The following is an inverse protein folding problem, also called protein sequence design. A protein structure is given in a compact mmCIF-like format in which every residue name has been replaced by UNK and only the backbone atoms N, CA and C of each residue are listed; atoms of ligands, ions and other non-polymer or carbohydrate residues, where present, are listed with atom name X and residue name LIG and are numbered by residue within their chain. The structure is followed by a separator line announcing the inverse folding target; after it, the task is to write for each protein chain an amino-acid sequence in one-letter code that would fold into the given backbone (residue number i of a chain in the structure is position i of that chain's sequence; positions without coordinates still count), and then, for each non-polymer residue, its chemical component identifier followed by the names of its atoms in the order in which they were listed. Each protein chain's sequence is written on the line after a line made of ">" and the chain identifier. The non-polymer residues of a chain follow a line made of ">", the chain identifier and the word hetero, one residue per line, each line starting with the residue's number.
data_IF_996195729928
#
_entry.id   IF_996195729928
#
_cell.length_a   1.000
_cell.length_b   1.000
_cell.length_c   1.000
_cell.angle_alpha   90.00
_cell.angle_beta   90.00
_cell.angle_gamma   90.00
#
_symmetry.space_group_name_H-M   'P 1'
#
loop_
_entity.id
_entity.type
_entity.pdbx_description
1 polymer ?
#
# COMPACT_ATOMS: atom_id res chain seq x y z
N UNK A 1 -33.79 31.29 15.27
CA UNK A 1 -33.08 30.23 15.45
C UNK A 1 -31.76 29.69 14.38
N UNK A 2 -30.62 29.71 15.04
CA UNK A 2 -29.15 29.42 14.31
C UNK A 2 -29.57 27.44 14.10
N UNK A 3 -29.16 27.03 13.21
CA UNK A 3 -28.68 26.16 12.84
C UNK A 3 -27.34 25.82 14.03
N UNK A 4 -27.18 24.66 14.75
CA UNK A 4 -26.14 24.32 15.37
C UNK A 4 -25.12 23.63 14.21
N UNK A 5 -23.66 23.98 14.52
CA UNK A 5 -22.97 22.67 13.66
C UNK A 5 -23.15 21.22 13.96
N UNK A 6 -23.59 20.46 13.33
CA UNK A 6 -23.76 18.99 12.87
C UNK A 6 -21.88 18.25 13.77
N UNK A 7 -22.07 16.76 13.98
CA UNK A 7 -20.72 16.57 14.36
C UNK A 7 -20.44 15.65 13.75
N UNK A 8 -19.01 16.30 13.24
CA UNK A 8 -18.55 15.38 12.09
C UNK A 8 -17.83 14.26 12.85
N UNK A 9 -18.77 13.04 11.70
CA UNK A 9 -17.74 11.58 12.35
C UNK A 9 -16.52 11.63 11.76
N UNK A 10 -15.45 11.44 12.71
CA UNK A 10 -14.22 11.35 12.40
C UNK A 10 -13.86 9.78 12.25
N UNK A 11 -13.43 9.44 10.75
CA UNK A 11 -13.27 8.43 10.70
C UNK A 11 -11.95 8.12 10.57
N UNK A 12 -11.49 7.55 11.65
CA UNK A 12 -9.73 7.13 11.29
C UNK A 12 -9.31 6.38 10.13
N UNK A 13 -8.50 7.44 9.94
CA UNK A 13 -7.65 7.22 8.82
C UNK A 13 -6.00 6.56 9.07
N UNK A 14 -5.66 5.63 8.71
CA UNK A 14 -4.64 4.20 8.83
C UNK A 14 -3.83 4.41 8.00
N UNK A 15 -2.82 5.31 7.72
CA UNK A 15 -1.40 5.27 7.21
C UNK A 15 -0.11 4.18 7.55
N UNK A 16 0.21 3.35 5.96
CA UNK A 16 1.10 2.85 6.12
C UNK A 16 2.27 2.62 5.08
N UNK A 17 3.20 2.30 4.49
CA UNK A 17 4.24 2.84 3.90
C UNK A 17 4.55 1.36 3.10
N UNK A 18 5.37 1.80 1.61
CA UNK A 18 6.06 0.93 1.08
C UNK A 18 6.93 1.24 0.23
N UNK A 19 8.62 0.48 0.43
CA UNK A 19 9.68 0.76 -0.24
C UNK A 19 10.05 -0.36 -1.46
N UNK A 20 10.05 0.04 -2.76
CA UNK A 20 10.36 -1.37 -3.59
C UNK A 20 11.79 -0.59 -4.30
N UNK A 21 12.53 -1.48 -3.76
CA UNK A 21 13.97 -1.68 -4.89
C UNK A 21 14.14 -2.64 -5.69
N UNK A 22 14.32 -2.55 -6.81
CA UNK A 22 14.64 -3.95 -7.79
C UNK A 22 15.35 -5.24 -7.14
N UNK A 23 14.16 -6.49 -7.42
CA UNK A 23 15.28 -7.64 -7.42
C UNK A 23 15.04 -8.52 -8.59
N UNK A 24 15.57 -8.93 -9.25
CA UNK A 24 15.75 -9.70 -10.23
C UNK A 24 15.69 -11.39 -9.75
N UNK A 25 14.55 -11.87 -10.62
CA UNK A 25 14.46 -13.64 -10.59
C UNK A 25 15.56 -14.08 -10.63
N UNK A 26 15.95 -15.60 -10.09
CA UNK A 26 16.62 -17.04 -10.65
C UNK A 26 15.59 -18.07 -10.45
N UNK A 27 15.48 -18.81 -11.91
CA UNK A 27 14.95 -20.10 -11.87
C UNK A 27 15.86 -21.33 -11.44
N UNK A 28 15.81 -22.01 -10.26
CA UNK A 28 16.16 -23.34 -10.15
C UNK A 28 15.54 -24.35 -10.16
N UNK A 29 15.67 -25.61 -11.14
CA UNK A 29 15.11 -26.76 -11.60
C UNK A 29 15.22 -27.69 -10.25
N UNK A 30 13.62 -28.16 -9.77
CA UNK A 30 13.68 -29.50 -9.08
C UNK A 30 14.54 -30.80 -9.42
N UNK A 31 15.16 -30.92 -8.24
CA UNK A 31 15.67 -32.50 -8.02
C UNK A 31 14.84 -32.63 -6.57
N UNK A 32 14.17 -34.28 -6.41
CA UNK A 32 13.49 -34.59 -5.25
C UNK A 32 14.41 -35.24 -4.39
N UNK A 33 14.99 -34.72 -3.12
CA UNK A 33 15.09 -35.32 -1.69
C UNK A 33 14.44 -35.21 -0.75
N UNK A 34 14.13 -35.69 0.39
CA UNK A 34 13.09 -35.74 1.07
C UNK A 34 13.56 -34.44 2.31
N UNK A 35 13.06 -33.34 1.96
CA UNK A 35 13.83 -31.69 2.83
C UNK A 35 13.86 -32.24 4.19
N UNK A 36 14.69 -31.41 4.72
CA UNK A 36 14.42 -31.40 6.31
C UNK A 36 14.16 -29.99 6.54
N UNK A 37 13.34 -29.42 6.86
CA UNK A 37 12.64 -28.31 6.89
C UNK A 37 13.75 -27.17 7.34
N UNK A 38 14.36 -27.50 8.97
CA UNK A 38 15.58 -27.02 9.31
C UNK A 38 16.93 -26.67 8.19
N UNK A 39 17.00 -27.29 7.19
CA UNK A 39 18.06 -27.19 6.43
C UNK A 39 18.01 -25.60 5.56
N UNK A 40 16.58 -25.73 5.30
CA UNK A 40 15.92 -24.22 4.23
C UNK A 40 16.41 -23.15 5.25
N UNK A 41 17.02 -23.05 6.51
CA UNK A 41 16.62 -22.17 7.58
C UNK A 41 17.74 -21.04 5.98
N UNK A 42 17.67 -19.64 6.36
CA UNK A 42 18.39 -18.66 5.77
C UNK A 42 19.16 -17.70 6.87
N UNK A 43 20.21 -17.48 7.05
CA UNK A 43 21.02 -16.81 7.81
C UNK A 43 21.87 -15.58 7.42
N UNK A 44 21.96 -14.58 7.85
CA UNK A 44 22.74 -13.20 7.44
C UNK A 44 21.59 -12.36 7.16
N UNK A 45 22.54 -10.94 6.79
CA UNK A 45 21.07 -10.32 6.28
C UNK A 45 21.04 -10.22 4.53
N UNK A 46 19.58 -10.20 4.49
CA UNK A 46 19.39 -10.41 3.04
C UNK A 46 18.95 -8.68 2.39
N UNK A 47 20.16 -8.59 1.56
CA UNK A 47 20.20 -7.23 0.75
C UNK A 47 19.16 -7.10 -0.11
N UNK A 48 17.67 -6.47 0.23
CA UNK A 48 16.57 -6.47 0.14
C UNK A 48 16.25 -4.93 0.51
N UNK A 49 15.62 -4.12 -0.26
CA UNK A 49 14.84 -2.78 0.26
C UNK A 49 13.59 -2.98 1.55
N UNK A 50 13.83 -2.82 2.89
CA UNK A 50 13.24 -2.94 3.83
C UNK A 50 11.80 -2.57 3.30
N UNK A 51 10.76 -3.59 3.58
CA UNK A 51 9.23 -3.10 3.82
C UNK A 51 8.79 -2.33 4.64
N UNK A 52 8.57 -1.53 5.29
CA UNK A 52 7.91 -0.55 6.76
C UNK A 52 6.89 -0.26 6.41
N UNK A 53 6.04 -0.74 7.90
CA UNK A 53 4.84 -1.04 7.94
C UNK A 53 4.83 0.11 9.49
N UNK A 54 4.46 1.34 9.31
CA UNK A 54 4.45 2.32 10.28
C UNK A 54 2.81 2.81 10.46
N UNK A 55 2.38 2.65 11.61
CA UNK A 55 1.06 2.50 12.33
C UNK A 55 0.94 3.65 13.44
N UNK A 56 -0.16 4.54 13.71
CA UNK A 56 -0.53 5.49 14.87
C UNK A 56 -1.36 6.28 14.41
N UNK A 57 -2.05 7.13 15.18
CA UNK A 57 -2.48 7.86 15.18
C UNK A 57 -2.68 9.53 14.55
N UNK A 58 -3.61 9.78 13.84
CA UNK A 58 -3.83 11.22 13.22
C UNK A 58 -2.29 12.16 14.30
N UNK A 59 -1.57 12.40 12.91
CA UNK A 59 -0.72 13.88 13.80
C UNK A 59 0.54 13.02 14.14
N UNK A 60 0.89 12.01 14.44
CA UNK A 60 2.06 11.33 14.89
C UNK A 60 3.09 11.29 14.43
N UNK A 61 2.89 11.85 12.67
CA UNK A 61 3.94 11.69 12.48
C UNK A 61 4.60 11.06 11.09
N UNK A 62 3.08 10.16 11.00
CA UNK A 62 3.84 9.58 9.95
C UNK A 62 4.08 9.66 8.37
N UNK A 63 3.38 10.43 7.67
CA UNK A 63 3.87 11.01 6.56
C UNK A 63 5.03 12.00 6.56
N UNK A 64 5.65 12.43 7.73
CA UNK A 64 6.07 13.17 7.87
C UNK A 64 7.73 12.38 7.96
N UNK A 65 7.64 11.28 8.67
CA UNK A 65 8.86 10.12 8.74
C UNK A 65 8.80 9.48 7.06
N UNK A 66 8.28 9.42 6.34
CA UNK A 66 8.17 8.99 5.19
C UNK A 66 8.99 10.08 4.20
N UNK A 67 8.65 11.17 4.77
CA UNK A 67 9.18 12.22 3.74
C UNK A 67 10.58 12.48 3.95
N UNK A 68 11.07 11.89 5.20
CA UNK A 68 12.41 11.80 5.70
C UNK A 68 13.32 10.54 5.24
N UNK A 69 12.99 9.93 4.11
CA UNK A 69 13.20 8.64 3.63
C UNK A 69 13.82 9.02 2.10
N UNK A 70 15.44 8.48 1.97
CA UNK A 70 16.34 8.71 0.79
C UNK A 70 14.77 9.05 -0.48
N UNK A 71 15.39 9.96 -1.19
CA UNK A 71 14.59 10.49 -2.34
C UNK A 71 13.26 9.82 -3.02
N UNK A 72 12.23 10.17 -1.52
CA UNK A 72 11.17 9.88 -1.56
C UNK A 72 9.57 10.69 -2.57
N UNK A 73 9.09 9.55 -3.29
CA UNK A 73 7.91 10.25 -4.03
C UNK A 73 6.55 9.13 -2.79
N UNK A 74 5.63 10.11 -2.78
CA UNK A 74 4.21 9.51 -2.20
C UNK A 74 3.45 9.41 -3.18
N UNK A 75 2.26 7.84 -3.22
CA UNK A 75 1.01 7.71 -3.58
C UNK A 75 -0.06 8.20 -2.35
N UNK A 76 -0.55 9.36 -2.75
CA UNK A 76 -1.68 9.54 -1.62
C UNK A 76 -2.84 9.18 -2.08
N UNK A 77 -3.60 8.32 -1.44
CA UNK A 77 -4.74 7.50 -1.49
C UNK A 77 -5.98 8.16 -0.68
N UNK A 78 -5.15 9.29 0.43
CA UNK A 78 -5.44 9.94 1.36
C UNK A 78 -6.01 11.34 1.52
N UNK A 79 -6.45 12.55 1.68
CA UNK A 79 -6.16 13.84 1.76
C UNK A 79 -5.80 14.35 2.73
N UNK A 80 -4.28 14.36 2.74
CA UNK A 80 -3.10 14.55 4.80
C UNK A 80 -1.75 15.00 4.33
N UNK A 81 -1.55 14.95 2.81
CA UNK A 81 -0.13 15.47 2.60
C UNK A 81 0.17 16.85 2.32
N UNK A 82 -1.12 17.72 2.67
CA UNK A 82 -1.21 19.06 1.98
C UNK A 82 -0.28 20.32 3.00
N UNK A 83 0.41 19.77 4.10
CA UNK A 83 0.90 20.37 4.80
C UNK A 83 2.91 19.91 4.78
N UNK A 84 3.26 18.64 4.12
CA UNK A 84 4.29 18.50 4.23
C UNK A 84 4.85 18.65 2.62
N UNK A 85 6.79 19.49 2.52
CA UNK A 85 6.95 19.68 1.39
C UNK A 85 7.57 18.11 0.67
N UNK A 86 6.40 17.52 0.05
CA UNK A 86 7.46 16.31 -0.37
C UNK A 86 6.62 16.25 -1.88
N UNK A 87 7.48 15.44 -2.98
CA UNK A 87 6.78 14.98 -4.02
C UNK A 87 5.81 14.02 -3.77
N UNK A 88 4.61 14.23 -5.00
CA UNK A 88 3.69 13.13 -4.76
C UNK A 88 3.08 13.19 -6.01
N UNK A 89 2.47 12.21 -6.20
CA UNK A 89 1.56 11.97 -7.90
C UNK A 89 0.08 12.75 -7.26
N UNK A 90 -0.95 12.97 -7.93
CA UNK A 90 -2.29 13.76 -7.80
C UNK A 90 -2.77 12.28 -6.68
N UNK A 91 -3.85 13.00 -6.21
CA UNK A 91 -4.71 12.10 -5.78
C UNK A 91 -5.27 10.89 -5.96
N UNK A 92 -5.02 9.52 -6.19
CA UNK A 92 -5.34 8.21 -6.60
C UNK A 92 -7.05 8.26 -6.18
N UNK A 93 -7.77 7.92 -6.53
CA UNK A 93 -8.89 8.07 -6.36
C UNK A 93 -9.84 6.42 -6.86
N UNK A 94 -8.94 5.52 -8.03
CA UNK A 94 -8.81 4.35 -8.17
C UNK A 94 -7.89 3.58 -8.04
N UNK A 95 -7.95 2.07 -7.80
CA UNK A 95 -7.15 1.44 -7.53
C UNK A 95 -5.69 1.30 -9.50
N UNK A 96 -6.69 1.91 -9.95
CA UNK A 96 -5.76 1.77 -11.18
C UNK A 96 -4.93 3.05 -11.03
N UNK A 97 -5.15 4.19 -10.87
CA UNK A 97 -4.43 5.03 -10.46
C UNK A 97 -2.95 4.54 -9.71
N UNK A 98 -3.38 3.88 -8.42
CA UNK A 98 -2.27 3.66 -7.39
C UNK A 98 -1.63 2.60 -8.57
N UNK A 99 -1.96 1.32 -9.26
CA UNK A 99 -1.61 0.79 -9.73
C UNK A 99 -1.01 0.98 -11.21
N UNK A 100 -1.17 2.44 -11.89
CA UNK A 100 -0.65 3.20 -12.98
C UNK A 100 0.81 3.72 -11.81
N UNK A 101 0.77 4.39 -10.89
CA UNK A 101 1.74 5.12 -10.26
C UNK A 101 2.83 4.07 -9.67
N UNK A 102 2.69 3.06 -9.42
CA UNK A 102 3.70 1.91 -9.58
C UNK A 102 4.29 1.31 -10.78
N UNK A 103 3.43 1.26 -11.76
CA UNK A 103 3.93 0.59 -13.17
C UNK A 103 4.98 2.13 -13.68
N UNK A 104 4.37 3.09 -13.62
CA UNK A 104 5.23 4.62 -14.07
C UNK A 104 6.73 4.18 -12.96
N UNK A 105 7.07 3.84 -11.53
CA UNK A 105 7.86 3.88 -11.47
C UNK A 105 9.26 2.89 -11.27
N UNK A 106 8.30 1.42 -11.87
CA UNK A 106 8.93 0.45 -12.64
C UNK A 106 9.12 1.04 -14.13
N UNK A 107 8.53 1.40 -14.71
CA UNK A 107 9.24 1.35 -16.51
C UNK A 107 9.94 3.05 -17.04
N UNK A 108 9.58 3.95 -16.44
CA UNK A 108 9.92 5.12 -16.38
C UNK A 108 11.47 5.37 -15.52
N UNK A 109 12.18 6.36 -16.23
CA UNK A 109 13.40 7.07 -15.75
C UNK A 109 13.21 8.10 -14.83
N UNK A 110 13.50 7.11 -13.40
CA UNK A 110 13.52 8.37 -12.55
C UNK A 110 14.98 8.28 -11.24
N UNK A 111 14.79 9.18 -10.76
CA UNK A 111 15.36 9.36 -8.99
C UNK A 111 15.04 8.44 -7.87
N UNK A 112 13.95 8.53 -7.66
CA UNK A 112 13.04 8.35 -6.65
C UNK A 112 14.03 6.80 -6.11
N UNK A 113 14.27 6.90 -4.67
CA UNK A 113 14.81 5.40 -4.08
C UNK A 113 13.63 4.65 -3.01
N UNK A 114 13.00 5.80 -2.69
CA UNK A 114 11.57 5.18 -1.53
C UNK A 114 10.36 5.69 -2.18
N UNK A 115 9.45 5.09 -2.50
CA UNK A 115 7.79 4.94 -2.66
C UNK A 115 7.24 4.89 -1.07
N UNK A 116 6.80 5.65 -1.02
CA UNK A 116 5.56 6.02 -0.28
C UNK A 116 4.35 5.76 -0.45
N UNK A 117 3.31 5.34 0.49
CA UNK A 117 2.01 4.90 0.38
C UNK A 117 1.03 6.03 1.31
N UNK A 118 0.48 6.74 1.22
CA UNK A 118 -0.18 7.42 2.48
C UNK A 118 -1.61 7.63 1.91
N UNK A 119 -2.45 6.46 2.63
CA UNK A 119 -2.75 5.66 3.56
C UNK A 119 -2.82 4.02 2.99
N UNK A 120 -2.65 2.92 3.70
CA UNK A 120 -2.76 1.74 3.17
C UNK A 120 -4.01 1.61 3.31
N UNK A 121 -4.96 1.93 4.35
CA UNK A 121 -6.44 1.92 4.80
C UNK A 121 -7.43 2.49 3.60
N UNK A 122 -6.46 3.61 2.99
CA UNK A 122 -7.62 4.07 2.15
C UNK A 122 -7.26 3.24 0.89
N UNK A 123 -6.17 3.11 0.44
CA UNK A 123 -5.53 1.89 -0.53
C UNK A 123 -6.63 0.50 -0.57
N UNK A 124 -6.56 -0.31 0.78
CA UNK A 124 -7.38 -1.22 0.94
C UNK A 124 -9.12 -1.04 0.39
N UNK A 125 -9.67 0.41 0.70
CA UNK A 125 -10.74 0.74 0.43
C UNK A 125 -11.03 0.85 -1.31
N UNK A 126 -9.46 1.50 -2.03
CA UNK A 126 -9.77 1.37 -3.51
C UNK A 126 -9.75 -0.10 -3.79
N UNK A 127 -9.00 -1.11 -3.33
CA UNK A 127 -8.96 -2.71 -3.63
C UNK A 127 -10.80 -2.87 -3.73
N UNK A 128 -11.12 -2.80 -2.63
CA UNK A 128 -12.58 -3.11 -2.74
C UNK A 128 -13.41 -2.62 -3.14
N UNK A 129 -13.67 -1.64 -3.57
CA UNK A 129 -14.09 -1.01 -4.82
C UNK A 129 -13.75 -1.34 -6.20
N UNK A 130 -12.39 -1.97 -6.44
CA UNK A 130 -12.64 -2.72 -7.81
C UNK A 130 -12.79 -4.31 -7.91
N UNK A 131 -12.61 -4.67 -6.52
CA UNK A 131 -13.05 -6.38 -6.50
C UNK A 131 -14.75 -6.38 -6.53
N UNK A 132 -15.34 -4.95 -5.77
CA UNK A 132 -16.57 -5.30 -5.93
C UNK A 132 -17.24 -5.30 -7.68
N UNK A 133 -16.96 -4.19 -8.32
CA UNK A 133 -16.61 -3.60 -9.73
C UNK A 133 -16.70 -5.14 -10.20
N UNK A 134 -15.71 -5.44 -10.03
CA UNK A 134 -15.18 -6.83 -11.02
C UNK A 134 -15.98 -8.09 -11.04
N UNK A 135 -16.57 -8.00 -9.80
CA UNK A 135 -17.71 -9.01 -9.34
C UNK A 135 -19.08 -9.17 -9.44
N UNK A 136 -19.43 -7.30 -9.90
CA UNK A 136 -20.53 -7.02 -10.03
C UNK A 136 -21.49 -7.44 -8.55
N UNK A 137 -21.04 -6.92 -7.37
CA UNK A 137 -21.55 -6.91 -6.32
C UNK A 137 -21.69 -5.83 -5.13
N UNK A 138 -22.52 -5.36 -4.50
CA UNK A 138 -22.92 -4.26 -3.36
C UNK A 138 -21.79 -4.19 -2.25
N UNK A 139 -21.13 -5.22 -2.31
CA UNK A 139 -20.78 -5.42 -0.99
C UNK A 139 -19.44 -6.42 -1.01
N UNK A 140 -18.11 -6.59 -0.31
CA UNK A 140 -17.03 -7.31 -0.36
C UNK A 140 -17.07 -8.57 0.18
N UNK A 141 -18.68 -8.39 1.12
CA UNK A 141 -18.61 -10.02 1.94
C UNK A 141 -19.73 -10.39 0.67
N UNK A 142 -20.07 -10.18 -0.25
CA UNK A 142 -20.58 -10.76 -1.41
C UNK A 142 -19.83 -11.13 -2.87
N UNK A 143 -18.35 -10.46 -2.77
CA UNK A 143 -17.55 -11.14 -3.99
C UNK A 143 -17.24 -12.56 -3.31
N UNK A 144 -17.11 -13.14 -4.76
CA UNK A 144 -16.74 -15.00 -4.84
C UNK A 144 -17.47 -15.77 -4.23
N UNK A 145 -19.09 -15.45 -4.08
CA UNK A 145 -19.83 -16.44 -3.26
C UNK A 145 -20.25 -16.40 -1.99
N UNK A 146 -19.47 -15.40 -1.40
CA UNK A 146 -19.83 -14.98 -0.05
C UNK A 146 -18.86 -14.64 1.36
N UNK A 147 -19.27 -14.79 2.32
CA UNK A 147 -18.36 -14.46 3.74
C UNK A 147 -16.80 -15.34 3.09
N UNK A 148 -15.92 -13.82 3.78
CA UNK A 148 -14.38 -14.42 3.65
C UNK A 148 -13.49 -14.66 2.37
N UNK A 149 -14.47 -15.23 1.44
CA UNK A 149 -14.00 -15.28 0.12
C UNK A 149 -13.31 -14.17 -0.39
N UNK A 150 -13.95 -12.96 -0.65
CA UNK A 150 -13.50 -11.64 -0.86
C UNK A 150 -11.91 -11.09 0.04
N UNK A 151 -11.84 -11.57 1.04
CA UNK A 151 -10.58 -11.00 1.75
C UNK A 151 -9.07 -12.41 1.20
N UNK A 152 -9.76 -13.65 0.51
CA UNK A 152 -8.53 -14.46 -0.10
C UNK A 152 -8.43 -13.75 -1.50
N UNK A 153 -8.68 -13.01 -2.28
CA UNK A 153 -8.86 -12.32 -3.33
C UNK A 153 -8.22 -11.06 -3.59
N UNK A 154 -7.91 -10.22 -2.27
CA UNK A 154 -7.90 -9.15 -2.28
C UNK A 154 -5.92 -9.15 -1.82
#
# INVERSE_FOLDING_TARGET
>A
MRPTPGVASTKAAMGVFLVCTHVQAQTTNPQSHSMNLLTTIQTGPANKPPRILLHGGEGVGKSTFGSQAPRPIFIQTEDGLDQIDCERFPLAKSYNEVEAAIQALRTESHSYETLVIDSVDWLERLIFDRLCSQYNVSSIEKVDGGYARGYTHA
#
